data_IF_653844856678
#
_entry.id   IF_653844856678
#
_cell.length_a   1.000
_cell.length_b   1.000
_cell.length_c   1.000
_cell.angle_alpha   90.00
_cell.angle_beta   90.00
_cell.angle_gamma   90.00
#
_symmetry.space_group_name_H-M   'P 1'
#
loop_
_entity.id
_entity.type
_entity.pdbx_description
1 polymer ?
#
# COMPACT_ATOMS: atom_id res chain seq x y z
N UNK A 1 -6.31 14.48 7.81
CA UNK A 1 -5.84 13.99 6.03
C UNK A 1 -6.41 12.72 6.05
N UNK A 2 -7.78 12.41 4.56
CA UNK A 2 -7.99 11.31 4.15
C UNK A 2 -6.81 10.54 3.76
N UNK A 3 -6.43 9.36 3.76
CA UNK A 3 -5.42 8.60 2.82
C UNK A 3 -5.60 8.78 1.10
N UNK A 4 -6.94 8.77 0.73
CA UNK A 4 -8.24 8.77 -0.31
C UNK A 4 -7.14 7.34 -1.09
N UNK A 5 -8.11 6.65 -1.95
CA UNK A 5 -7.82 5.78 -2.67
C UNK A 5 -8.44 5.80 -4.16
N UNK A 6 -7.93 5.14 -5.34
CA UNK A 6 -8.64 4.27 -6.14
C UNK A 6 -8.33 3.25 -6.19
N UNK A 7 -9.49 1.90 -6.28
CA UNK A 7 -9.28 0.82 -6.60
C UNK A 7 -8.57 0.47 -8.18
N UNK A 8 -7.71 -0.24 -8.17
CA UNK A 8 -6.95 -0.61 -9.25
C UNK A 8 -7.17 -1.91 -9.58
N UNK A 9 -8.05 -1.74 -11.12
CA UNK A 9 -8.22 -2.66 -11.73
C UNK A 9 -7.16 -3.99 -12.18
N UNK A 10 -6.04 -3.78 -12.09
CA UNK A 10 -4.64 -4.56 -12.44
C UNK A 10 -4.61 -6.16 -11.63
N UNK A 11 -5.14 -5.48 -10.24
CA UNK A 11 -5.11 -6.91 -9.44
C UNK A 11 -6.82 -6.99 -8.61
N UNK A 12 -6.97 -8.18 -8.55
CA UNK A 12 -8.53 -8.51 -7.83
C UNK A 12 -8.94 -7.71 -6.62
N UNK A 13 -7.68 -7.97 -5.79
CA UNK A 13 -8.09 -7.01 -4.30
C UNK A 13 -7.07 -5.62 -4.25
N UNK A 14 -7.26 -4.82 -5.27
CA UNK A 14 -5.98 -3.82 -4.99
C UNK A 14 -6.55 -2.09 -5.00
N UNK A 15 -5.79 -1.50 -4.41
CA UNK A 15 -5.63 0.06 -4.32
C UNK A 15 -4.85 0.79 -4.20
N UNK A 16 -4.37 1.93 -5.42
CA UNK A 16 -3.85 2.78 -5.35
C UNK A 16 -4.08 3.77 -4.25
N UNK A 17 -3.24 3.60 -3.01
CA UNK A 17 -3.39 5.20 -1.92
C UNK A 17 -2.46 6.28 -2.20
N UNK A 18 -2.74 7.68 -1.56
CA UNK A 18 -1.71 8.11 -1.81
C UNK A 18 -1.65 9.13 -0.61
N UNK A 19 -0.78 8.59 -0.08
CA UNK A 19 -0.58 8.95 1.62
C UNK A 19 0.49 10.10 1.73
N UNK A 20 0.98 10.64 0.17
CA UNK A 20 1.44 11.85 0.17
C UNK A 20 1.02 11.78 -1.51
N UNK A 21 1.01 12.98 -1.81
CA UNK A 21 -0.18 13.69 -2.88
C UNK A 21 1.16 13.25 -4.46
N UNK A 22 2.31 13.28 -4.07
CA UNK A 22 3.37 12.85 -5.53
C UNK A 22 3.86 11.77 -5.14
N UNK A 23 3.31 10.73 -4.18
CA UNK A 23 3.86 9.11 -4.32
C UNK A 23 2.50 8.08 -4.12
N UNK A 24 2.13 7.94 -5.30
CA UNK A 24 1.29 6.65 -5.24
C UNK A 24 2.33 5.83 -4.65
N UNK A 25 1.30 4.82 -4.10
CA UNK A 25 1.62 3.65 -3.11
C UNK A 25 0.11 2.27 -3.61
N UNK A 26 0.60 1.07 -4.73
CA UNK A 26 0.01 0.07 -4.63
C UNK A 26 -0.34 -0.94 -3.58
N UNK A 27 -1.35 -0.34 -2.73
CA UNK A 27 -1.78 -1.73 -1.90
C UNK A 27 -2.33 -3.20 -2.79
N UNK A 28 -1.87 -4.47 -2.72
CA UNK A 28 -2.73 -5.59 -3.13
C UNK A 28 -3.01 -6.25 -1.75
N UNK A 29 -4.16 -6.94 -1.59
CA UNK A 29 -4.42 -6.99 -0.35
C UNK A 29 -4.83 -9.03 -0.67
N UNK A 30 -4.34 -9.58 -0.20
CA UNK A 30 -4.90 -11.44 -0.31
C UNK A 30 -5.76 -11.82 0.82
N UNK A 31 -6.37 -12.28 0.46
CA UNK A 31 -7.50 -12.84 1.50
C UNK A 31 -7.22 -14.16 2.21
N UNK A 32 -7.37 -14.54 3.25
CA UNK A 32 -7.19 -15.77 3.77
C UNK A 32 -7.51 -16.97 2.88
N UNK A 33 -6.89 -18.06 2.72
CA UNK A 33 -7.06 -19.18 1.76
C UNK A 33 -6.90 -20.84 2.65
N UNK A 34 -7.15 -21.94 2.36
CA UNK A 34 -6.59 -23.23 2.49
C UNK A 34 -5.17 -23.04 2.92
N UNK A 35 -3.79 -22.57 1.77
CA UNK A 35 -2.70 -22.91 2.13
C UNK A 35 -1.83 -21.51 2.68
N UNK A 36 -2.75 -20.34 2.32
CA UNK A 36 -2.09 -19.01 2.84
C UNK A 36 -2.71 -17.76 4.08
N UNK A 37 -2.28 -17.46 5.05
CA UNK A 37 -2.42 -16.47 5.25
C UNK A 37 -2.76 -15.12 4.76
N UNK A 38 -4.08 -14.88 5.50
CA UNK A 38 -4.14 -13.10 4.85
C UNK A 38 -3.30 -12.26 5.05
N UNK A 39 -2.91 -11.73 3.75
CA UNK A 39 -2.07 -10.96 4.08
C UNK A 39 -1.76 -9.56 2.73
N UNK A 40 -0.86 -8.73 2.80
CA UNK A 40 -0.82 -7.62 1.89
C UNK A 40 0.59 -7.04 1.56
N UNK A 41 0.76 -6.88 0.13
CA UNK A 41 1.60 -6.26 -0.18
C UNK A 41 1.70 -5.09 -0.70
N UNK A 42 3.27 -4.09 -0.57
CA UNK A 42 3.02 -2.81 -0.91
C UNK A 42 3.90 -2.64 -2.16
N UNK A 43 3.18 -2.24 -3.01
CA UNK A 43 4.24 -1.66 -4.55
C UNK A 43 4.31 -0.15 -4.18
N UNK A 44 5.53 0.12 -4.62
CA UNK A 44 5.98 1.40 -5.03
C UNK A 44 6.61 1.63 -6.60
N UNK A 45 6.44 2.33 -6.84
CA UNK A 45 6.61 2.96 -8.27
C UNK A 45 8.10 3.02 -8.59
N UNK A 46 8.24 1.34 -9.56
CA UNK A 46 9.86 1.42 -10.15
C UNK A 46 10.41 2.79 -10.50
N UNK A 47 9.99 3.54 -10.99
CA UNK A 47 10.48 5.04 -12.20
C UNK A 47 10.86 5.83 -10.95
N UNK A 48 10.72 5.76 -9.39
CA UNK A 48 11.23 6.71 -8.70
C UNK A 48 11.92 5.52 -7.30
N UNK A 49 13.01 5.20 -7.85
CA UNK A 49 14.13 4.37 -6.76
C UNK A 49 14.67 5.24 -5.52
N UNK A 50 14.92 6.46 -6.18
CA UNK A 50 15.61 7.13 -4.80
C UNK A 50 14.87 8.02 -4.12
N UNK A 51 12.99 8.13 -4.52
CA UNK A 51 12.65 8.86 -3.59
C UNK A 51 12.30 8.85 -2.37
N UNK A 52 12.19 7.75 -1.29
CA UNK A 52 12.23 7.53 -0.09
C UNK A 52 13.50 6.51 0.60
N UNK A 53 13.51 6.84 1.83
CA UNK A 53 14.51 5.43 2.42
C UNK A 53 13.80 4.81 2.92
N UNK A 54 14.32 3.80 3.14
CA UNK A 54 13.56 2.46 3.46
C UNK A 54 13.01 2.51 5.03
N UNK A 55 13.55 3.17 5.53
CA UNK A 55 12.78 4.18 7.20
C UNK A 55 11.32 4.64 7.07
N UNK A 56 11.86 5.49 6.12
CA UNK A 56 10.38 6.39 5.57
C UNK A 56 9.40 5.57 5.02
N UNK A 57 9.26 4.35 4.42
CA UNK A 57 8.45 3.69 3.98
C UNK A 57 7.91 2.89 4.76
N UNK A 58 8.96 2.09 5.88
CA UNK A 58 8.46 1.47 6.78
C UNK A 58 7.51 2.28 7.90
N UNK A 59 7.93 3.42 8.15
CA UNK A 59 7.38 4.16 8.79
C UNK A 59 5.61 4.87 7.95
N UNK A 60 5.39 5.06 6.66
CA UNK A 60 4.79 5.40 5.58
C UNK A 60 3.63 4.03 5.96
N UNK A 61 4.19 3.11 6.13
CA UNK A 61 3.37 1.56 5.90
C UNK A 61 2.48 1.49 7.58
N UNK A 62 3.49 1.67 8.26
CA UNK A 62 3.20 0.95 9.83
C UNK A 62 1.80 2.55 10.17
N UNK A 63 1.80 4.07 9.27
CA UNK A 63 0.92 4.37 9.51
C UNK A 63 -0.71 4.25 8.48
N UNK A 64 -0.09 3.72 7.04
CA UNK A 64 -1.32 3.47 6.35
C UNK A 64 -2.10 2.08 7.55
N UNK A 65 -1.44 0.70 7.90
CA UNK A 65 -1.84 -0.12 8.71
C UNK A 65 -2.77 0.68 10.12
N UNK A 66 -1.62 1.31 10.50
CA UNK A 66 -2.77 1.70 11.45
C UNK A 66 -4.41 2.36 11.33
N UNK A 67 -4.24 3.18 10.46
CA UNK A 67 -5.14 3.61 9.80
C UNK A 67 -6.36 3.10 8.99
N UNK A 68 -6.27 1.56 8.69
CA UNK A 68 -6.95 1.01 7.65
C UNK A 68 -7.36 -0.18 9.17
N UNK A 69 -6.51 -0.22 9.86
CA UNK A 69 -6.77 -1.43 11.31
C UNK A 69 -7.14 -1.18 12.24
N UNK A 70 -7.74 0.24 12.23
CA UNK A 70 -8.12 0.68 13.75
C UNK A 70 -8.82 1.60 13.66
#
# INVERSE_FOLDING_TARGET
MEIGGKINKGFEHSSTVYPFKMFPVLMILYEKDEEFEASFRVLFDSSAPHYLKTDVIKMIILYIVKKLCS
#
